data_IF_025185945464
#
_entry.id   IF_025185945464
#
_cell.length_a   1.000
_cell.length_b   1.000
_cell.length_c   1.000
_cell.angle_alpha   90.00
_cell.angle_beta   90.00
_cell.angle_gamma   90.00
#
_symmetry.space_group_name_H-M   'P 1'
#
loop_
_entity.id
_entity.type
_entity.pdbx_description
1 polymer ?
#
# COMPACT_ATOMS: atom_id res chain seq x y z
N UNK A 1 3.67 10.73 7.15
CA UNK A 1 2.63 9.62 5.72
C UNK A 1 1.66 10.69 5.08
N UNK A 2 1.17 11.52 5.67
CA UNK A 2 0.04 12.25 4.52
C UNK A 2 0.52 12.85 3.20
N UNK A 3 1.86 12.84 2.75
CA UNK A 3 2.14 13.37 1.49
C UNK A 3 2.26 11.67 0.78
N UNK A 4 2.73 10.89 1.18
CA UNK A 4 2.96 9.27 0.65
C UNK A 4 1.26 8.80 0.29
N UNK A 5 0.47 9.30 1.52
CA UNK A 5 -0.70 8.70 0.92
C UNK A 5 -1.32 9.98 -0.07
N UNK A 6 -1.46 10.91 -0.09
CA UNK A 6 -1.86 11.78 -1.12
C UNK A 6 -1.10 11.40 -2.67
N UNK A 7 0.13 11.44 -2.80
CA UNK A 7 1.20 10.24 -3.80
C UNK A 7 0.13 9.12 -4.36
N UNK A 8 0.00 8.23 -3.09
CA UNK A 8 -0.84 6.75 -3.67
C UNK A 8 -1.82 7.17 -4.12
N UNK A 9 -2.77 7.94 -3.76
CA UNK A 9 -4.37 8.39 -4.37
C UNK A 9 -4.35 8.84 -5.23
N UNK A 10 -3.42 9.91 -5.92
CA UNK A 10 -3.22 10.99 -6.94
C UNK A 10 -2.93 9.75 -8.26
N UNK A 11 -2.39 8.67 -8.04
CA UNK A 11 -2.05 8.02 -9.25
C UNK A 11 -3.80 7.13 -9.20
N UNK A 12 -4.17 7.03 -10.86
CA UNK A 12 -5.55 6.53 -11.12
C UNK A 12 -5.22 5.61 -11.07
N UNK A 13 -6.28 4.54 -10.82
CA UNK A 13 -6.53 3.11 -10.60
C UNK A 13 -6.69 2.77 -12.44
N UNK A 14 -6.03 1.76 -12.80
CA UNK A 14 -5.29 1.70 -14.37
C UNK A 14 -5.89 0.08 -14.05
N UNK A 15 -7.17 -0.48 -13.87
CA UNK A 15 -8.15 -1.28 -13.67
C UNK A 15 -8.23 -1.28 -15.26
N UNK A 16 -8.76 -2.54 -15.88
CA UNK A 16 -9.51 -3.24 -16.80
C UNK A 16 -10.61 -3.45 -16.01
N UNK A 17 -11.82 -2.74 -17.00
CA UNK A 17 -13.14 -3.42 -16.90
C UNK A 17 -13.51 -4.80 -17.23
N UNK A 18 -14.35 -5.30 -16.56
CA UNK A 18 -14.87 -6.59 -16.59
C UNK A 18 -13.68 -7.80 -16.50
N UNK A 19 -12.46 -7.88 -16.46
CA UNK A 19 -11.54 -8.69 -15.73
C UNK A 19 -10.24 -8.07 -14.97
N UNK A 20 -10.31 -8.46 -13.88
CA UNK A 20 -9.12 -8.41 -13.14
C UNK A 20 -9.57 -8.80 -11.40
N UNK A 21 -8.14 -8.47 -10.55
CA UNK A 21 -8.26 -8.99 -8.52
C UNK A 21 -8.94 -7.96 -8.59
N UNK A 22 -10.45 -7.38 -8.18
CA UNK A 22 -11.03 -6.23 -7.46
C UNK A 22 -10.75 -6.27 -6.48
N UNK A 23 -10.16 -7.08 -5.88
CA UNK A 23 -10.06 -7.72 -3.62
C UNK A 23 -8.98 -6.22 -3.34
N UNK A 24 -8.29 -5.81 -4.30
CA UNK A 24 -6.95 -4.91 -3.50
C UNK A 24 -6.73 -3.42 -5.12
N UNK A 25 -6.97 -2.58 -4.72
CA UNK A 25 -6.86 -0.91 -4.87
C UNK A 25 -5.43 -0.99 -5.25
N UNK A 26 -4.90 -0.78 -6.23
CA UNK A 26 -3.38 0.18 -6.52
C UNK A 26 -2.85 0.96 -5.70
N UNK A 27 -3.54 2.30 -4.74
CA UNK A 27 -3.16 2.91 -3.90
C UNK A 27 -2.61 1.94 -2.92
N UNK A 28 -3.00 0.84 -2.43
CA UNK A 28 -2.70 0.01 -1.53
C UNK A 28 -1.42 -0.87 -1.45
N UNK A 29 -1.73 -1.27 -3.02
CA UNK A 29 -0.45 -2.12 -3.41
C UNK A 29 0.62 -1.13 -3.80
N UNK A 30 0.78 -0.20 -4.09
CA UNK A 30 1.95 1.13 -3.70
C UNK A 30 2.13 1.23 -2.40
N UNK A 31 1.31 1.67 -1.89
CA UNK A 31 1.54 2.08 -0.44
C UNK A 31 2.45 0.71 0.03
N UNK A 32 2.09 -0.56 0.14
CA UNK A 32 2.84 -1.75 0.71
C UNK A 32 4.24 -2.07 -0.30
N UNK A 33 4.35 -1.71 -1.15
CA UNK A 33 5.39 -1.45 -1.88
C UNK A 33 6.59 -0.65 -1.24
N UNK A 34 6.19 1.02 -1.66
CA UNK A 34 7.35 2.10 -1.26
C UNK A 34 7.37 1.53 0.20
N UNK A 35 6.46 1.35 1.65
CA UNK A 35 6.80 0.88 3.04
C UNK A 35 7.44 -0.59 2.79
N UNK A 36 7.30 -1.29 2.54
CA UNK A 36 8.56 -2.50 2.17
C UNK A 36 9.60 -2.01 1.66
N UNK A 37 9.84 -1.02 0.41
CA UNK A 37 10.94 -1.17 -0.37
C UNK A 37 11.93 -0.20 1.05
N UNK A 38 11.41 0.50 1.57
CA UNK A 38 11.69 1.71 3.27
C UNK A 38 12.48 1.00 3.84
N UNK A 39 11.69 -0.24 4.14
CA UNK A 39 11.93 -1.16 5.31
C UNK A 39 13.28 -2.56 4.26
N UNK A 40 13.82 -2.20 3.17
CA UNK A 40 14.95 -2.91 3.17
C UNK A 40 14.30 -4.49 2.42
N UNK A 41 12.88 -4.52 2.26
CA UNK A 41 12.36 -5.61 1.53
C UNK A 41 12.68 -5.27 0.30
N UNK A 42 13.24 -6.32 -0.64
CA UNK A 42 14.15 -6.03 -1.74
C UNK A 42 13.18 -7.20 -2.27
N UNK A 43 12.85 -8.13 -2.34
CA UNK A 43 12.21 -9.31 -2.97
C UNK A 43 10.67 -9.21 -2.79
N UNK A 44 9.86 -9.98 -3.75
CA UNK A 44 8.74 -9.96 -3.70
C UNK A 44 7.97 -10.60 -2.37
N UNK A 45 8.84 -11.61 -2.02
CA UNK A 45 7.96 -12.23 -0.76
C UNK A 45 8.49 -11.62 0.22
N UNK A 46 9.76 -10.89 -0.05
CA UNK A 46 9.89 -9.85 1.72
C UNK A 46 8.71 -8.82 2.05
N UNK A 47 7.83 -8.21 0.42
CA UNK A 47 6.98 -7.86 0.70
C UNK A 47 5.52 -8.01 1.00
N UNK A 48 5.66 -9.11 0.67
CA UNK A 48 4.29 -9.82 1.03
C UNK A 48 4.51 -10.01 2.50
N UNK A 49 5.58 -10.81 2.81
CA UNK A 49 6.06 -11.14 4.50
C UNK A 49 5.47 -9.63 5.60
N UNK A 50 6.20 -8.77 4.74
CA UNK A 50 6.09 -7.54 5.08
C UNK A 50 4.43 -6.86 5.19
N UNK A 51 3.62 -7.13 4.30
CA UNK A 51 2.56 -7.03 4.33
C UNK A 51 1.32 -7.49 5.59
N UNK A 52 1.57 -8.98 5.49
CA UNK A 52 0.89 -9.74 6.42
C UNK A 52 1.47 -9.26 7.99
N UNK A 53 2.75 -8.66 8.35
CA UNK A 53 3.09 -8.39 9.47
C UNK A 53 2.19 -7.07 10.01
N UNK A 54 2.59 -6.40 9.00
CA UNK A 54 2.31 -4.66 9.18
C UNK A 54 0.82 -4.47 7.62
N UNK A 55 -0.58 -5.31 8.20
CA UNK A 55 -1.34 -4.95 7.27
C UNK A 55 -1.48 -3.13 7.09
N UNK A 56 -1.77 -2.98 5.74
CA UNK A 56 -2.32 -1.74 5.52
C UNK A 56 -3.09 -0.40 6.52
N UNK A 57 -4.33 -1.35 7.03
CA UNK A 57 -5.02 -0.73 7.69
C UNK A 57 -4.54 -0.56 9.16
N UNK A 58 -3.76 -0.88 9.57
CA UNK A 58 -2.91 -0.69 10.69
C UNK A 58 -2.04 0.24 10.63
N UNK A 59 -1.16 0.31 9.64
CA UNK A 59 -0.46 1.45 9.26
C UNK A 59 -1.35 2.60 9.00
N UNK A 60 -2.52 2.74 8.57
CA UNK A 60 -3.27 3.87 8.51
C UNK A 60 -4.27 4.26 9.73
N UNK A 61 -4.03 3.67 10.54
CA UNK A 61 -4.42 4.02 11.83
C UNK A 61 -3.79 4.68 12.67
N UNK A 62 -1.92 4.77 12.47
CA UNK A 62 -1.10 5.56 13.14
C UNK A 62 -1.20 7.05 13.13
N UNK A 63 -2.15 7.01 11.65
CA UNK A 63 -2.62 9.09 11.57
C UNK A 63 -3.77 9.56 12.26
N UNK A 64 -4.29 8.70 12.32
CA UNK A 64 -5.77 9.33 13.38
C UNK A 64 -5.48 9.39 14.94
N UNK A 65 -4.21 9.12 14.91
CA UNK A 65 -4.09 8.95 17.00
C UNK A 65 -3.44 9.84 16.61
N UNK A 66 -2.52 10.54 16.12
CA UNK A 66 -1.65 11.96 16.09
C UNK A 66 -1.98 12.84 15.35
N UNK A 67 -3.42 13.20 15.42
CA UNK A 67 -3.90 14.48 15.39
C UNK A 67 -5.25 15.01 16.44
#
# INVERSE_FOLDING_TARGET
MKHLREFVTSVPEYRRTGKGNFKHKLEDILMLVILGRLNKCITKTEILEFGKRYPIWIINRQDEMAN
#
